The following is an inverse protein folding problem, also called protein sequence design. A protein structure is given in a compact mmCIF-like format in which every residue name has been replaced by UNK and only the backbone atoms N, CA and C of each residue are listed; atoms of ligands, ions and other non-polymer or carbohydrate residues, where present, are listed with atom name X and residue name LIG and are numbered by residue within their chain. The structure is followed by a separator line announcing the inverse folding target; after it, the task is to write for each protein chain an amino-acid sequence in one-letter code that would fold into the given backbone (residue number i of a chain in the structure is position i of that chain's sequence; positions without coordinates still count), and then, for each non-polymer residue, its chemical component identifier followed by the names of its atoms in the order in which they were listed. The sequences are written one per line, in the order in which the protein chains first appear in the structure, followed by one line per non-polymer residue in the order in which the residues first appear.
data_IF_240084195866
#
_entry.id   IF_240084195866
#
_cell.length_a   1.000
_cell.length_b   1.000
_cell.length_c   1.000
_cell.angle_alpha   90.00
_cell.angle_beta   90.00
_cell.angle_gamma   90.00
#
_symmetry.space_group_name_H-M   'P 1'
#
loop_
_entity.id
_entity.type
_entity.pdbx_description
1 polymer ?
#
# COMPACT_ATOMS: atom_id res chain seq x y z
N UNK A 1 -20.76 10.39 16.45
CA UNK A 1 -19.55 9.38 16.70
C UNK A 1 -20.31 8.25 18.14
N UNK A 2 -19.85 7.36 17.67
CA UNK A 2 -19.95 6.04 19.19
C UNK A 2 -19.79 6.91 20.49
N UNK A 3 -20.27 6.11 21.21
CA UNK A 3 -19.78 6.67 22.96
C UNK A 3 -18.49 6.04 23.03
N UNK A 4 -17.50 6.38 24.05
CA UNK A 4 -16.73 5.84 24.65
C UNK A 4 -17.34 3.95 25.18
N UNK A 5 -16.26 3.32 24.40
CA UNK A 5 -16.26 1.94 24.26
C UNK A 5 -17.19 1.28 23.13
N UNK A 6 -17.68 2.10 22.79
CA UNK A 6 -18.77 1.50 21.30
C UNK A 6 -17.80 1.13 20.11
N UNK A 7 -18.65 0.55 19.63
CA UNK A 7 -17.57 -0.32 18.29
C UNK A 7 -17.87 0.80 16.92
N UNK A 8 -17.10 0.47 16.43
CA UNK A 8 -16.47 1.46 14.60
C UNK A 8 -16.78 0.24 13.97
N UNK A 9 -17.43 -0.03 12.68
CA UNK A 9 -17.08 -0.82 11.63
C UNK A 9 -16.71 0.34 10.65
N UNK A 10 -15.31 -0.12 9.91
CA UNK A 10 -15.44 1.05 8.64
C UNK A 10 -15.29 -0.01 7.79
N UNK A 11 -15.60 0.29 6.29
CA UNK A 11 -15.47 -0.35 5.18
C UNK A 11 -14.48 0.97 4.35
N UNK A 12 -13.42 0.71 3.90
CA UNK A 12 -12.59 1.09 2.84
C UNK A 12 -11.76 0.56 2.15
N UNK A 13 -11.12 1.27 1.24
CA UNK A 13 -10.33 0.79 -0.22
C UNK A 13 -8.88 -0.02 0.54
N UNK A 14 -8.52 -1.29 0.25
CA UNK A 14 -6.86 -0.73 1.01
C UNK A 14 -6.27 0.11 0.77
N UNK A 15 -5.88 0.97 -0.49
CA UNK A 15 -5.25 2.48 -0.03
C UNK A 15 -4.98 3.06 1.59
N UNK A 16 -6.43 2.96 2.52
CA UNK A 16 -6.34 3.40 4.08
C UNK A 16 -5.35 3.40 4.28
N UNK A 17 -4.95 2.12 4.35
CA UNK A 17 -3.41 1.59 5.10
C UNK A 17 -2.43 2.37 4.73
N UNK A 18 -1.78 3.00 3.15
CA UNK A 18 -0.74 2.96 3.30
C UNK A 18 -0.71 4.67 2.35
N UNK A 19 -1.81 4.97 1.89
CA UNK A 19 -1.86 6.09 1.13
C UNK A 19 -1.81 8.10 1.77
N UNK A 20 -1.19 8.40 1.20
CA UNK A 20 -0.90 9.76 1.63
C UNK A 20 -2.35 10.95 2.68
N UNK A 21 -3.13 10.67 1.24
CA UNK A 21 -4.56 10.96 1.47
C UNK A 21 -4.80 10.55 2.57
N UNK A 22 -4.66 9.37 3.38
CA UNK A 22 -5.66 8.66 4.32
C UNK A 22 -4.97 9.04 5.33
N UNK A 23 -3.75 9.58 5.95
CA UNK A 23 -3.01 9.70 7.06
C UNK A 23 -3.63 10.45 7.97
N UNK A 24 -4.92 11.41 8.03
CA UNK A 24 -5.84 11.92 8.90
C UNK A 24 -6.55 10.96 9.28
N UNK A 25 -6.95 10.10 8.61
CA UNK A 25 -7.97 9.40 9.09
C UNK A 25 -7.15 7.93 9.90
N UNK A 26 -6.21 7.72 9.15
CA UNK A 26 -5.22 6.93 10.16
C UNK A 26 -5.04 7.21 11.64
N UNK A 27 -4.27 8.51 11.80
CA UNK A 27 -4.04 9.31 12.53
C UNK A 27 -5.08 9.22 13.93
N UNK A 28 -6.56 9.87 13.14
CA UNK A 28 -7.81 9.73 14.04
C UNK A 28 -7.86 8.97 14.62
N UNK A 29 -8.29 7.06 14.00
CA UNK A 29 -8.03 5.90 14.45
C UNK A 29 -7.21 5.68 15.38
N UNK A 30 -6.02 5.87 15.23
CA UNK A 30 -5.04 5.84 16.42
C UNK A 30 -4.97 6.07 17.70
N UNK A 31 -5.68 7.47 17.84
CA UNK A 31 -5.35 8.15 19.10
C UNK A 31 -7.12 7.95 19.49
N UNK A 32 -8.33 8.10 18.45
CA UNK A 32 -9.45 8.21 18.92
C UNK A 32 -10.20 6.96 19.04
N UNK A 33 -9.70 6.06 18.02
CA UNK A 33 -10.44 5.13 17.86
C UNK A 33 -9.47 3.26 17.21
N UNK A 34 -8.98 2.99 18.46
CA UNK A 34 -7.77 1.77 17.92
C UNK A 34 -8.51 0.88 17.08
N UNK A 35 -8.01 0.68 16.04
CA UNK A 35 -7.99 -1.26 15.49
C UNK A 35 -8.05 -1.92 16.50
N UNK A 36 -9.35 -3.24 16.67
CA UNK A 36 -9.23 -3.89 17.18
C UNK A 36 -8.63 -5.32 16.14
N UNK A 37 -9.26 -5.30 15.06
CA UNK A 37 -9.43 -6.04 13.82
C UNK A 37 -9.43 -5.08 12.36
N UNK A 38 -8.07 -5.93 11.43
CA UNK A 38 -8.37 -5.63 10.02
C UNK A 38 -8.72 -6.67 9.25
N UNK A 39 -9.59 -6.83 8.69
CA UNK A 39 -10.08 -7.84 7.47
C UNK A 39 -9.28 -7.10 6.32
N UNK A 40 -8.89 -8.17 5.27
CA UNK A 40 -8.48 -7.76 4.29
C UNK A 40 -9.23 -8.95 3.06
N UNK A 41 -10.38 -7.77 2.26
CA UNK A 41 -11.27 -8.96 1.34
C UNK A 41 -9.98 -9.10 0.32
N UNK A 42 -10.04 -10.62 -0.14
CA UNK A 42 -8.78 -10.34 -0.84
C UNK A 42 -9.73 -10.80 -2.60
N UNK A 43 -10.58 -11.08 -2.11
CA UNK A 43 -11.65 -11.11 -3.48
C UNK A 43 -11.81 -9.74 -4.19
N UNK A 44 -11.65 -9.41 -5.99
CA UNK A 44 -11.43 -8.22 -6.63
C UNK A 44 -12.80 -8.50 -7.23
N UNK A 45 -13.73 -9.75 -7.32
CA UNK A 45 -15.05 -9.59 -8.27
C UNK A 45 -15.82 -9.91 -7.20
N UNK A 46 -17.08 -10.12 -7.02
CA UNK A 46 -18.58 -10.27 -6.64
C UNK A 46 -18.56 -9.90 -5.42
N UNK A 47 -17.84 -9.18 -4.69
CA UNK A 47 -18.22 -8.78 -3.26
C UNK A 47 -19.04 -7.18 -3.46
N UNK A 48 -17.98 -6.41 -4.06
CA UNK A 48 -19.20 -4.90 -4.10
C UNK A 48 -18.58 -4.58 -5.56
N UNK A 49 -20.19 -4.39 -6.14
CA UNK A 49 -20.76 -3.55 -7.14
C UNK A 49 -19.32 -2.68 -7.98
N UNK A 50 -18.94 -3.01 -9.40
CA UNK A 50 -17.87 -1.66 -9.77
C UNK A 50 -16.88 -1.34 -8.76
N UNK A 51 -16.05 -1.94 -7.88
CA UNK A 51 -15.01 -2.06 -7.22
C UNK A 51 -14.11 -2.97 -7.64
N UNK A 52 -12.60 -2.51 -8.14
CA UNK A 52 -12.21 -3.75 -8.87
C UNK A 52 -10.94 -3.54 -7.69
N UNK A 53 -11.02 -2.68 -6.83
CA UNK A 53 -9.87 -2.83 -5.95
C UNK A 53 -10.12 -3.88 -4.57
N UNK A 54 -9.21 -4.07 -4.13
CA UNK A 54 -9.14 -4.66 -2.15
C UNK A 54 -9.97 -3.72 -1.12
N UNK A 55 -10.48 -4.42 -0.52
CA UNK A 55 -11.57 -3.28 0.37
C UNK A 55 -11.41 -4.24 1.64
N UNK A 56 -11.33 -3.01 2.90
CA UNK A 56 -10.78 -3.40 4.25
C UNK A 56 -11.37 -2.88 5.17
N UNK A 57 -12.17 -4.37 5.84
CA UNK A 57 -13.09 -4.26 7.09
C UNK A 57 -12.08 -3.67 8.55
N UNK A 58 -12.67 -2.74 8.97
CA UNK A 58 -11.67 -2.24 10.10
C UNK A 58 -12.44 -2.03 11.12
N UNK A 59 -12.35 -3.05 12.43
CA UNK A 59 -13.39 -2.74 13.55
C UNK A 59 -12.81 -1.97 14.53
N UNK A 60 -13.01 -1.15 14.81
CA UNK A 60 -12.40 -0.13 15.98
C UNK A 60 -13.11 -0.23 17.18
N UNK A 61 -13.09 0.18 18.27
CA UNK A 61 -13.38 0.44 19.65
C UNK A 61 -12.69 2.11 20.19
N UNK A 62 -13.76 2.86 20.56
CA UNK A 62 -13.81 4.16 20.59
C UNK A 62 -13.24 4.23 22.10
N UNK A 63 -12.20 5.07 22.49
CA UNK A 63 -11.51 5.49 23.49
C UNK A 63 -11.11 4.41 24.17
N UNK A 64 -10.39 3.05 23.16
CA UNK A 64 -9.92 1.54 23.50
C UNK A 64 -8.40 2.19 23.41
N UNK A 65 -7.54 1.03 24.21
CA UNK A 65 -6.09 1.05 24.28
C UNK A 65 -5.57 0.79 22.96
N UNK A 66 -4.77 1.57 22.30
CA UNK A 66 -3.71 1.71 20.91
C UNK A 66 -3.20 -0.14 21.72
N UNK A 67 -3.46 -1.21 21.16
CA UNK A 67 -2.98 -2.55 20.98
C UNK A 67 -2.55 -3.10 19.48
N UNK A 68 -2.01 -3.82 19.40
CA UNK A 68 -2.05 -4.83 18.57
C UNK A 68 -2.92 -5.25 17.69
N UNK A 69 -3.32 -5.21 16.25
CA UNK A 69 -4.73 -5.06 15.64
C UNK A 69 -4.45 -6.71 14.88
N UNK A 70 -5.47 -7.41 15.59
CA UNK A 70 -5.82 -8.57 14.62
C UNK A 70 -5.72 -8.50 13.37
N UNK A 71 -5.07 -9.36 12.59
CA UNK A 71 -5.15 -9.16 10.45
C UNK A 71 -5.87 -10.71 10.17
N UNK A 72 -6.45 -10.66 9.65
CA UNK A 72 -7.34 -11.58 8.59
C UNK A 72 -7.15 -11.41 7.45
N UNK A 73 -7.30 -12.42 6.17
CA UNK A 73 -7.53 -12.53 4.77
C UNK A 73 -9.09 -13.33 4.71
N UNK A 74 -10.43 -12.47 4.06
CA UNK A 74 -11.27 -12.94 3.68
C UNK A 74 -11.65 -13.14 2.54
N UNK A 75 -11.58 -14.56 2.09
CA UNK A 75 -11.69 -15.14 0.74
C UNK A 75 -13.24 -15.52 0.51
N UNK A 76 -13.76 -14.88 -0.32
CA UNK A 76 -15.47 -14.82 -0.76
C UNK A 76 -15.20 -15.64 -1.65
N UNK A 77 -15.95 -16.99 -1.86
CA UNK A 77 -16.46 -17.46 -2.92
C UNK A 77 -18.22 -18.00 -3.01
N UNK A 78 -19.06 -16.96 -3.54
CA UNK A 78 -20.57 -17.24 -3.22
C UNK A 78 -20.74 -16.53 -1.90
N UNK A 79 -21.95 -17.53 -1.50
CA UNK A 79 -22.09 -17.58 0.30
C UNK A 79 -21.22 -17.81 1.29
N UNK A 80 -19.99 -18.35 0.80
CA UNK A 80 -18.62 -19.10 1.79
C UNK A 80 -18.02 -17.98 1.95
N UNK A 81 -17.93 -17.53 3.33
CA UNK A 81 -16.07 -17.13 3.01
C UNK A 81 -15.28 -17.78 4.39
N UNK A 82 -13.97 -17.86 3.82
CA UNK A 82 -12.86 -18.47 4.29
C UNK A 82 -12.30 -17.61 5.20
N UNK A 83 -11.70 -17.75 6.01
CA UNK A 83 -11.41 -16.56 6.64
C UNK A 83 -9.40 -17.40 7.38
N UNK A 84 -8.61 -16.83 6.58
CA UNK A 84 -7.26 -16.98 6.71
C UNK A 84 -6.43 -16.56 7.89
N UNK A 85 -6.42 -16.55 8.93
CA UNK A 85 -5.77 -15.96 10.10
C UNK A 85 -4.14 -15.22 9.94
N UNK A 86 -4.28 -14.93 9.32
CA UNK A 86 -2.60 -13.62 9.49
C UNK A 86 -1.81 -13.16 10.43
N UNK A 87 -1.81 -13.09 11.56
CA UNK A 87 -1.63 -12.61 13.20
C UNK A 87 -2.14 -11.35 13.60
N UNK A 88 -1.29 -11.10 14.81
CA UNK A 88 -1.61 -9.62 15.64
C UNK A 88 -0.37 -8.77 15.35
N UNK A 89 -0.56 -7.32 14.96
CA UNK A 89 1.03 -6.99 14.56
C UNK A 89 0.39 -5.23 15.10
N UNK A 90 1.40 -4.78 16.23
CA UNK A 90 1.24 -3.36 16.67
C UNK A 90 1.21 -2.41 15.36
N UNK A 91 0.39 -1.25 15.58
CA UNK A 91 0.38 -0.35 14.49
C UNK A 91 1.69 0.58 14.72
N UNK A 92 2.29 1.22 13.96
CA UNK A 92 3.29 1.92 13.61
C UNK A 92 3.34 3.28 15.07
N UNK A 93 4.10 3.44 16.00
CA UNK A 93 4.26 4.55 17.20
C UNK A 93 3.68 5.81 16.26
N UNK A 94 4.26 6.39 14.96
CA UNK A 94 3.31 7.39 14.54
C UNK A 94 2.31 7.15 14.27
N UNK A 95 1.67 7.89 14.31
CA UNK A 95 -0.09 7.80 14.58
C UNK A 95 -0.69 8.29 12.62
N UNK A 96 0.54 9.21 11.91
CA UNK A 96 0.14 9.29 10.70
C UNK A 96 1.01 8.44 9.73
N UNK A 97 1.91 7.64 10.18
CA UNK A 97 2.66 6.57 9.49
C UNK A 97 1.94 5.29 8.72
N UNK A 98 1.92 5.07 7.31
CA UNK A 98 1.25 3.74 7.02
C UNK A 98 1.91 2.73 7.20
N UNK A 99 0.35 2.14 7.51
CA UNK A 99 0.31 0.56 8.47
C UNK A 99 0.77 -0.31 7.68
N UNK A 100 1.67 -0.59 7.47
CA UNK A 100 2.56 -1.28 6.70
C UNK A 100 2.47 -2.98 7.41
N UNK A 101 1.10 -3.68 7.18
CA UNK A 101 0.71 -4.64 7.61
C UNK A 101 0.63 -5.64 6.29
N UNK A 102 0.75 -6.78 6.90
CA UNK A 102 0.36 -8.38 6.14
C UNK A 102 -0.77 -8.25 5.54
N UNK A 103 -1.26 -8.32 4.10
CA UNK A 103 -2.70 -8.37 3.21
C UNK A 103 -2.88 -10.02 3.61
N UNK A 104 -1.81 -11.15 3.55
CA UNK A 104 -1.86 -12.36 3.32
C UNK A 104 -0.78 -13.00 4.47
N UNK A 105 -0.65 -14.65 4.38
CA UNK A 105 0.01 -14.72 5.68
C UNK A 105 1.60 -14.68 4.98
N UNK A 106 1.39 -14.99 3.43
CA UNK A 106 2.62 -14.89 2.93
C UNK A 106 3.60 -13.61 3.13
N UNK A 107 3.22 -12.51 2.98
CA UNK A 107 3.74 -10.78 3.40
C UNK A 107 4.50 -10.78 4.60
N UNK A 108 3.48 -11.66 5.86
CA UNK A 108 4.27 -11.31 7.26
C UNK A 108 5.88 -10.82 7.30
N UNK A 109 6.45 -11.47 7.07
CA UNK A 109 7.96 -11.45 6.97
C UNK A 109 8.36 -10.41 6.11
N UNK A 110 7.53 -9.94 5.15
CA UNK A 110 7.93 -8.81 4.13
C UNK A 110 7.67 -7.84 4.82
N UNK A 111 6.49 -7.68 5.50
CA UNK A 111 5.90 -6.96 6.90
C UNK A 111 6.88 -6.15 7.82
N UNK A 112 7.69 -7.13 7.93
CA UNK A 112 8.63 -7.03 9.02
C UNK A 112 9.84 -6.53 8.75
N UNK A 113 10.55 -7.03 7.39
CA UNK A 113 11.62 -6.96 6.90
C UNK A 113 11.36 -5.34 6.51
N UNK A 114 10.58 -5.01 6.23
CA UNK A 114 10.22 -3.27 5.48
C UNK A 114 10.08 -2.31 7.11
N UNK A 115 9.42 -3.19 7.95
CA UNK A 115 10.06 -2.14 9.37
C UNK A 115 10.93 -2.16 9.67
N UNK A 116 12.13 -3.05 9.49
CA UNK A 116 13.52 -3.04 10.09
C UNK A 116 14.36 -2.10 9.42
N UNK A 117 13.95 -1.60 8.04
CA UNK A 117 14.62 -0.99 7.31
C UNK A 117 15.06 -0.04 7.75
N UNK A 118 16.52 0.45 7.82
CA UNK A 118 17.27 1.39 8.69
C UNK A 118 17.10 3.09 7.94
N UNK A 119 17.23 2.62 6.56
CA UNK A 119 17.22 3.72 5.48
C UNK A 119 16.13 3.89 4.64
N UNK A 120 15.70 4.90 4.09
CA UNK A 120 14.87 5.43 2.99
C UNK A 120 15.70 6.43 1.76
N UNK A 121 14.57 6.37 0.75
CA UNK A 121 15.51 6.91 -0.70
C UNK A 121 15.88 8.54 -0.33
N UNK A 122 14.91 9.13 0.65
CA UNK A 122 15.67 10.94 0.85
C UNK A 122 16.99 10.53 1.87
N UNK A 123 17.34 9.63 2.43
CA UNK A 123 18.65 9.14 3.20
C UNK A 123 19.60 8.83 1.83
N UNK A 124 19.43 8.78 0.31
CA UNK A 124 20.20 8.53 -0.46
C UNK A 124 19.95 9.63 -1.32
N UNK A 125 19.67 11.05 -0.60
CA UNK A 125 19.61 12.21 -1.96
C UNK A 125 18.35 11.95 -2.69
N UNK A 126 17.56 11.17 -2.31
CA UNK A 126 16.39 10.47 -3.57
C UNK A 126 14.96 11.28 -3.19
N UNK A 127 14.10 12.39 -3.95
CA UNK A 127 12.67 12.60 -3.58
C UNK A 127 11.88 11.45 -4.26
N UNK A 128 10.70 11.05 -3.83
CA UNK A 128 9.77 10.42 -4.36
C UNK A 128 8.99 11.15 -4.99
N UNK A 129 8.68 11.30 -6.73
CA UNK A 129 7.02 12.10 -6.96
C UNK A 129 6.61 11.40 -7.63
N UNK A 130 5.12 10.76 -7.39
CA UNK A 130 3.91 10.23 -8.01
C UNK A 130 3.17 11.36 -9.43
N UNK A 131 4.24 11.04 -10.40
CA UNK A 131 3.39 11.69 -11.19
C UNK A 131 2.08 11.09 -12.35
N UNK A 132 1.66 11.67 -13.38
CA UNK A 132 -0.04 11.26 -13.67
C UNK A 132 0.79 9.68 -14.66
N UNK A 133 1.89 9.11 -15.02
CA UNK A 133 2.12 8.13 -15.00
C UNK A 133 1.88 6.77 -14.13
N UNK A 134 0.72 5.99 -14.22
CA UNK A 134 1.14 4.61 -13.86
C UNK A 134 1.33 3.27 -15.10
N UNK A 135 2.28 3.93 -15.45
CA UNK A 135 2.45 2.97 -15.88
C UNK A 135 2.11 2.56 -17.69
N UNK A 136 0.64 2.72 -17.40
CA UNK A 136 -0.51 2.54 -18.78
C UNK A 136 -0.63 3.84 -20.12
N UNK A 137 -0.12 4.66 -19.68
CA UNK A 137 0.49 5.52 -20.95
C UNK A 137 2.16 5.61 -21.01
N UNK A 138 1.77 4.61 -22.52
CA UNK A 138 3.03 4.14 -22.94
C UNK A 138 3.52 5.30 -23.97
N UNK A 139 3.12 6.70 -24.38
CA UNK A 139 3.46 7.43 -25.19
C UNK A 139 4.72 8.11 -25.00
N UNK A 140 5.41 7.31 -23.51
CA UNK A 140 6.70 8.01 -23.52
C UNK A 140 7.60 6.87 -23.11
N UNK A 141 7.34 6.21 -23.63
CA UNK A 141 8.79 5.18 -23.83
C UNK A 141 9.63 5.54 -24.72
N UNK A 142 10.66 5.73 -24.35
CA UNK A 142 11.90 6.08 -25.38
C UNK A 142 12.93 4.93 -25.42
N UNK A 143 13.88 4.87 -26.16
CA UNK A 143 15.27 4.06 -26.57
C UNK A 143 16.37 4.57 -25.89
N UNK A 144 17.43 3.53 -25.64
CA UNK A 144 18.58 4.21 -24.91
C UNK A 144 19.30 5.01 -25.95
N UNK A 145 19.59 6.33 -25.11
CA UNK A 145 20.25 7.23 -25.47
C UNK A 145 20.14 8.31 -26.27
N UNK A 146 18.13 8.42 -26.18
CA UNK A 146 17.11 9.41 -26.48
C UNK A 146 17.45 10.32 -25.39
N UNK A 147 17.78 11.68 -25.45
CA UNK A 147 18.20 12.88 -24.98
C UNK A 147 16.88 13.06 -24.18
N UNK A 148 17.33 13.71 -22.54
CA UNK A 148 16.44 13.80 -21.55
C UNK A 148 15.88 12.55 -21.07
N UNK A 149 16.10 11.43 -21.59
CA UNK A 149 15.38 10.01 -21.19
C UNK A 149 16.18 9.78 -19.99
N UNK A 150 14.88 8.78 -19.23
CA UNK A 150 15.69 8.56 -17.97
C UNK A 150 15.63 7.03 -17.63
N UNK A 151 16.29 5.99 -16.80
CA UNK A 151 16.11 5.26 -16.80
C UNK A 151 14.69 4.82 -15.66
N UNK A 152 14.14 3.43 -16.43
CA UNK A 152 12.37 3.13 -15.65
C UNK A 152 12.68 1.86 -15.36
N UNK A 153 12.43 1.84 -14.10
CA UNK A 153 12.84 0.24 -13.31
C UNK A 153 11.19 -0.43 -13.19
N UNK A 154 11.11 -1.43 -13.84
CA UNK A 154 10.20 -2.14 -13.32
C UNK A 154 10.45 -2.91 -12.53
N UNK A 155 9.08 -3.52 -11.38
CA UNK A 155 9.14 -4.49 -10.27
C UNK A 155 10.28 -5.43 -10.27
N UNK A 156 10.24 -6.63 -11.81
CA UNK A 156 10.58 -7.34 -12.02
C UNK A 156 12.10 -7.65 -12.16
N UNK A 157 12.69 -5.88 -12.31
CA UNK A 157 13.82 -5.50 -12.65
C UNK A 157 14.43 -6.03 -11.07
N UNK A 158 14.04 -6.08 -10.33
CA UNK A 158 14.22 -6.01 -8.62
C UNK A 158 14.26 -7.57 -7.98
N UNK A 159 15.60 -7.75 -8.10
CA UNK A 159 15.64 -9.30 -6.62
C UNK A 159 16.30 -9.29 -5.48
N UNK A 160 16.10 -10.54 -4.78
CA UNK A 160 16.74 -10.69 -3.91
C UNK A 160 18.68 -10.56 -4.02
N UNK A 161 19.06 -10.79 -4.94
CA UNK A 161 20.49 -10.34 -5.45
C UNK A 161 20.68 -9.01 -6.07
N UNK A 162 19.82 -8.44 -5.94
CA UNK A 162 20.37 -6.68 -6.71
C UNK A 162 18.86 -6.37 -7.66
N UNK A 163 19.77 -5.53 -8.33
CA UNK A 163 18.78 -4.62 -9.27
C UNK A 163 19.36 -5.10 -10.59
N UNK A 164 18.40 -5.83 -12.10
CA UNK A 164 19.55 -6.22 -12.84
C UNK A 164 18.22 -5.06 -14.19
N UNK A 165 18.96 -4.65 -14.24
CA UNK A 165 18.59 -3.38 -15.59
C UNK A 165 19.70 -2.80 -16.27
N UNK A 166 19.28 -3.04 -17.43
CA UNK A 166 18.08 -2.68 -18.13
C UNK A 166 17.34 -4.43 -18.50
N UNK A 167 16.20 -4.04 -18.30
CA UNK A 167 15.03 -5.48 -17.94
C UNK A 167 14.00 -4.56 -19.78
N UNK A 168 14.41 -5.19 -20.43
CA UNK A 168 13.39 -4.71 -21.77
C UNK A 168 12.60 -5.90 -21.90
N UNK A 169 11.35 -5.61 -21.72
CA UNK A 169 10.22 -6.86 -21.73
C UNK A 169 9.74 -6.58 -23.39
N UNK A 170 8.57 -7.62 -23.83
CA UNK A 170 7.99 -6.94 -25.35
C UNK A 170 6.84 -6.59 -24.62
N UNK A 171 6.86 -5.13 -25.30
CA UNK A 171 5.90 -4.56 -25.14
C UNK A 171 6.25 -3.13 -24.03
N UNK A 172 7.47 -3.47 -22.85
CA UNK A 172 7.90 -2.52 -22.30
C UNK A 172 9.43 -1.76 -22.14
N UNK A 173 9.33 -0.79 -22.48
CA UNK A 173 10.80 0.30 -22.35
C UNK A 173 11.60 0.23 -20.88
N UNK A 174 12.57 0.04 -21.34
CA UNK A 174 13.65 0.69 -20.35
C UNK A 174 14.15 1.90 -19.55
N UNK A 175 13.49 3.03 -20.87
CA UNK A 175 13.71 4.34 -20.48
C UNK A 175 12.42 5.06 -20.87
N UNK A 176 11.97 6.32 -20.51
CA UNK A 176 10.93 7.01 -20.40
C UNK A 176 11.94 8.53 -20.59
N UNK A 177 10.96 8.64 -21.54
CA UNK A 177 11.24 10.88 -21.91
C UNK A 177 10.35 11.44 -20.62
N UNK A 178 10.96 11.91 -19.35
CA UNK A 178 9.89 12.76 -18.50
C UNK A 178 9.31 14.12 -19.42
N UNK A 179 8.30 14.41 -19.03
CA UNK A 179 7.72 15.55 -19.58
C UNK A 179 9.13 16.92 -19.25
N UNK A 180 8.55 17.49 -19.98
CA UNK A 180 9.70 19.01 -20.45
C UNK A 180 9.21 19.40 -18.53
N UNK A 181 10.21 20.01 -17.84
CA UNK A 181 10.26 20.50 -16.52
C UNK A 181 9.25 22.06 -16.72
N UNK A 182 8.40 22.17 -16.47
CA UNK A 182 7.65 23.43 -16.12
C UNK A 182 7.96 24.12 -15.36
N UNK A 183 8.72 24.93 -15.33
CA UNK A 183 9.15 25.55 -13.99
C UNK A 183 8.08 26.00 -13.30
N UNK A 184 7.51 25.27 -12.25
CA UNK A 184 6.88 25.94 -11.66
C UNK A 184 6.90 24.99 -9.88
N UNK A 185 7.47 25.50 -8.87
CA UNK A 185 7.52 25.61 -7.50
C UNK A 185 8.24 23.75 -6.76
#
# INVERSE_FOLDING_TARGET
MARPGGVLILLTPTGFMGGQYFCSLRQYLAEEAPPLCIDVVTDRKGVFDGVQQETVVTTCRRAGPRAAAVMRALHVQGDIIDVEPIGCFPLPADAQAPWRLPRRGTQAQIADAMTGMSCRLADWGYRVRSGPTDGSDRTRDSGAGTAGAVPMLWPEAISATGLHWPLAKRGRSAWYQPPARKSCW
#
